data_IF_740117556362
#
_entry.id   IF_740117556362
#
_cell.length_a   1.000
_cell.length_b   1.000
_cell.length_c   1.000
_cell.angle_alpha   90.00
_cell.angle_beta   90.00
_cell.angle_gamma   90.00
#
_symmetry.space_group_name_H-M   'P 1'
#
loop_
_entity.id
_entity.type
_entity.pdbx_description
1 polymer ?
#
# COMPACT_ATOMS: atom_id res chain seq x y z
N UNK A 1 -1.28 -30.21 1.56
CA UNK A 1 -1.40 -29.33 2.58
C UNK A 1 -2.46 -29.80 3.39
N UNK A 2 -1.89 -29.80 4.70
CA UNK A 2 -2.59 -29.52 6.18
C UNK A 2 -2.44 -28.58 6.95
N UNK A 3 -3.96 -27.89 7.55
CA UNK A 3 -4.03 -26.59 7.94
C UNK A 3 -4.53 -26.64 9.67
N UNK A 4 -3.74 -26.91 10.40
CA UNK A 4 -4.61 -26.59 11.80
C UNK A 4 -4.38 -25.25 12.45
N UNK A 5 -5.56 -24.93 13.25
CA UNK A 5 -5.48 -23.65 13.32
C UNK A 5 -5.87 -23.19 14.77
N UNK A 6 -4.77 -22.88 15.80
CA UNK A 6 -4.98 -23.05 17.25
C UNK A 6 -5.47 -21.17 17.44
N UNK A 7 -6.68 -21.22 18.26
CA UNK A 7 -6.86 -20.03 19.03
C UNK A 7 -6.23 -19.58 20.11
N UNK A 8 -5.17 -18.26 20.14
CA UNK A 8 -4.37 -18.35 21.37
C UNK A 8 -5.51 -16.93 22.01
N UNK A 9 -5.04 -16.57 23.20
CA UNK A 9 -5.73 -15.54 23.75
C UNK A 9 -6.21 -14.18 23.02
N UNK A 10 -7.24 -13.38 23.12
CA UNK A 10 -7.83 -12.49 22.36
C UNK A 10 -7.81 -12.69 20.34
N UNK A 11 -7.29 -11.50 20.29
CA UNK A 11 -7.41 -12.15 18.65
C UNK A 11 -6.00 -12.57 17.67
N UNK A 12 -5.65 -13.01 18.94
CA UNK A 12 -4.20 -13.61 17.99
C UNK A 12 -4.36 -15.32 17.86
N UNK A 13 -3.71 -15.83 16.59
CA UNK A 13 -4.21 -17.55 16.05
C UNK A 13 -2.94 -17.65 15.40
N UNK A 14 -2.39 -18.98 15.68
CA UNK A 14 -1.29 -19.56 14.88
C UNK A 14 -2.06 -20.77 14.45
N UNK A 15 -1.83 -20.76 13.30
CA UNK A 15 -1.93 -21.67 12.34
C UNK A 15 -0.80 -23.03 11.62
N UNK A 16 -1.18 -23.84 12.08
CA UNK A 16 0.19 -24.61 11.42
C UNK A 16 -0.22 -25.34 10.52
N UNK A 17 0.64 -24.72 9.35
CA UNK A 17 0.95 -25.48 7.96
C UNK A 17 1.90 -26.53 7.69
N UNK A 18 1.10 -27.46 7.24
CA UNK A 18 1.97 -28.74 6.79
C UNK A 18 1.52 -29.32 5.21
N UNK A 19 3.26 -29.07 4.31
CA UNK A 19 3.50 -29.28 3.22
C UNK A 19 4.26 -30.54 2.97
N UNK A 20 3.55 -31.23 1.83
CA UNK A 20 4.22 -32.83 1.95
C UNK A 20 5.23 -32.46 0.94
N UNK A 21 6.44 -33.21 1.04
CA UNK A 21 7.63 -33.37 0.28
C UNK A 21 7.54 -33.25 -1.21
N UNK A 22 6.49 -33.72 -1.73
CA UNK A 22 6.11 -33.77 -3.02
C UNK A 22 5.49 -33.34 -4.12
N UNK A 23 5.14 -31.85 -3.15
CA UNK A 23 4.54 -30.52 -3.57
C UNK A 23 5.56 -29.61 -3.84
N UNK A 24 6.86 -29.40 -2.61
CA UNK A 24 7.96 -28.70 -2.96
C UNK A 24 8.65 -29.24 -4.16
N UNK A 25 8.70 -30.80 -4.00
CA UNK A 25 9.67 -31.09 -5.19
C UNK A 25 9.16 -30.53 -6.80
N UNK A 26 7.97 -31.15 -6.63
CA UNK A 26 7.70 -30.47 -7.47
C UNK A 26 7.68 -29.06 -8.26
N UNK A 27 7.64 -28.20 -7.49
CA UNK A 27 8.01 -26.72 -7.54
C UNK A 27 9.19 -26.52 -7.83
N UNK A 28 10.48 -27.23 -7.13
CA UNK A 28 11.80 -27.56 -7.42
C UNK A 28 12.23 -27.92 -8.73
N UNK A 29 11.71 -28.90 -9.31
CA UNK A 29 11.86 -28.86 -10.81
C UNK A 29 11.28 -28.43 -11.57
N UNK A 30 10.50 -27.89 -11.52
CA UNK A 30 9.45 -26.89 -12.36
C UNK A 30 10.40 -25.65 -12.96
N UNK A 31 11.24 -24.81 -11.65
CA UNK A 31 11.53 -23.90 -11.43
C UNK A 31 13.56 -24.65 -12.16
N UNK A 32 14.08 -25.64 -12.06
CA UNK A 32 15.33 -25.58 -12.45
C UNK A 32 15.12 -26.00 -13.57
N UNK A 33 13.61 -26.57 -14.41
CA UNK A 33 13.74 -26.47 -15.97
C UNK A 33 13.56 -25.12 -16.38
N UNK A 34 12.95 -24.21 -15.78
CA UNK A 34 13.17 -22.67 -16.05
C UNK A 34 14.35 -22.65 -15.94
N UNK A 35 15.63 -22.54 -15.38
CA UNK A 35 16.49 -22.35 -15.15
C UNK A 35 17.61 -23.24 -16.20
N UNK A 36 17.14 -24.25 -16.34
CA UNK A 36 17.79 -24.91 -17.22
C UNK A 36 17.28 -24.14 -18.69
N UNK A 37 16.96 -23.69 -19.12
CA UNK A 37 16.14 -22.85 -20.40
C UNK A 37 17.11 -21.66 -20.28
N UNK A 38 17.51 -20.87 -19.51
CA UNK A 38 17.81 -19.36 -19.38
C UNK A 38 19.69 -19.43 -19.07
N UNK A 39 19.96 -20.50 -18.33
CA UNK A 39 21.14 -20.25 -17.65
C UNK A 39 22.31 -20.66 -18.91
N UNK A 40 23.33 -19.75 -18.82
CA UNK A 40 24.40 -20.10 -19.86
C UNK A 40 25.60 -20.49 -18.55
N UNK A 41 25.83 -21.29 -18.50
CA UNK A 41 27.13 -21.82 -18.09
C UNK A 41 28.56 -22.58 -19.28
N UNK A 42 29.23 -22.15 -18.96
CA UNK A 42 30.74 -22.32 -19.29
C UNK A 42 31.09 -23.98 -19.11
N UNK A 43 31.16 -24.48 -20.85
CA UNK A 43 31.82 -25.47 -21.01
C UNK A 43 30.01 -26.18 -21.58
N UNK A 44 28.29 -25.95 -21.32
CA UNK A 44 27.67 -26.22 -22.05
C UNK A 44 26.81 -25.38 -22.97
N UNK A 45 26.02 -25.47 -23.99
CA UNK A 45 24.85 -25.07 -25.10
C UNK A 45 23.72 -24.80 -24.45
N UNK A 46 23.51 -23.55 -23.95
CA UNK A 46 22.82 -22.87 -23.81
C UNK A 46 21.33 -23.62 -23.80
N UNK A 47 20.25 -23.76 -22.56
CA UNK A 47 19.31 -24.62 -22.90
C UNK A 47 19.41 -26.38 -22.89
N UNK A 48 20.83 -26.72 -22.75
CA UNK A 48 21.32 -27.88 -22.90
C UNK A 48 21.99 -28.33 -21.51
N UNK A 49 21.72 -27.87 -20.23
CA UNK A 49 22.48 -28.04 -18.84
C UNK A 49 22.15 -29.10 -18.07
N UNK A 50 22.43 -30.01 -17.73
CA UNK A 50 22.15 -31.23 -16.85
C UNK A 50 21.02 -30.62 -15.94
N UNK A 51 19.99 -31.06 -15.45
CA UNK A 51 19.82 -30.45 -14.07
C UNK A 51 20.22 -30.88 -12.38
N UNK A 52 21.36 -31.74 -12.83
CA UNK A 52 22.06 -32.09 -11.36
C UNK A 52 23.25 -30.82 -11.74
N UNK A 53 23.61 -30.68 -12.43
CA UNK A 53 24.79 -29.49 -12.77
C UNK A 53 24.29 -28.39 -12.52
N UNK A 54 22.87 -27.67 -12.88
CA UNK A 54 22.19 -26.69 -12.01
C UNK A 54 21.88 -26.86 -10.11
N UNK A 55 21.60 -27.89 -9.64
CA UNK A 55 20.82 -28.39 -9.08
C UNK A 55 22.53 -28.23 -7.39
N UNK A 56 23.87 -28.50 -8.34
CA UNK A 56 25.14 -28.32 -7.53
C UNK A 56 25.28 -26.59 -7.61
N UNK A 57 25.22 -26.18 -8.59
CA UNK A 57 25.52 -24.65 -8.78
C UNK A 57 24.72 -23.97 -7.93
N UNK A 58 23.24 -24.03 -8.05
CA UNK A 58 22.17 -23.04 -7.54
C UNK A 58 21.54 -23.67 -7.30
N UNK A 59 21.22 -25.21 -6.51
CA UNK A 59 20.07 -26.13 -5.95
C UNK A 59 19.52 -24.57 -4.43
N UNK A 60 20.80 -24.30 -3.85
CA UNK A 60 20.57 -23.35 -2.38
C UNK A 60 19.96 -22.37 -2.71
N UNK A 61 20.13 -21.46 -3.83
CA UNK A 61 19.60 -20.02 -4.00
C UNK A 61 17.87 -20.36 -4.65
N UNK A 62 18.38 -21.34 -5.65
CA UNK A 62 16.29 -21.87 -5.93
C UNK A 62 16.00 -22.83 -5.00
N UNK A 63 16.32 -22.93 -4.23
CA UNK A 63 15.88 -23.60 -2.65
C UNK A 63 15.00 -22.46 -2.11
N UNK A 64 15.62 -21.42 -1.93
CA UNK A 64 15.20 -20.88 -1.14
C UNK A 64 14.02 -19.50 -1.92
N UNK A 65 14.52 -19.48 -3.18
CA UNK A 65 13.58 -18.98 -4.29
C UNK A 65 12.25 -19.42 -3.84
N UNK A 66 11.86 -20.80 -4.17
CA UNK A 66 10.81 -21.66 -4.44
C UNK A 66 10.52 -21.97 -2.69
N UNK A 67 11.03 -21.94 -2.46
CA UNK A 67 10.50 -21.69 -0.16
C UNK A 67 9.80 -20.87 -0.29
N UNK A 68 10.35 -19.58 -0.71
CA UNK A 68 9.92 -18.40 -0.18
C UNK A 68 8.30 -18.34 -1.20
N UNK A 69 8.32 -18.71 -2.38
CA UNK A 69 7.07 -18.66 -3.31
C UNK A 69 6.08 -19.52 -2.54
N UNK A 70 6.36 -20.80 -2.30
CA UNK A 70 5.68 -21.78 -1.37
C UNK A 70 4.76 -21.68 -0.18
N UNK A 71 5.58 -20.65 0.12
CA UNK A 71 5.55 -20.46 1.92
C UNK A 71 4.37 -19.02 1.30
N UNK A 72 4.11 -18.37 0.42
CA UNK A 72 3.58 -17.69 0.40
C UNK A 72 2.22 -17.35 -0.33
N UNK A 73 2.11 -18.50 -1.38
CA UNK A 73 0.68 -18.92 -1.62
C UNK A 73 0.52 -19.80 -0.97
N UNK A 74 1.10 -20.82 -0.39
CA UNK A 74 0.22 -21.65 0.82
C UNK A 74 -0.39 -20.92 2.21
N UNK A 75 0.79 -19.59 2.83
CA UNK A 75 0.44 -18.98 3.41
C UNK A 75 -1.66 -17.85 3.51
N UNK A 76 -1.05 -17.23 1.99
CA UNK A 76 -2.28 -16.69 1.57
C UNK A 76 -3.56 -18.32 1.26
N UNK A 77 -3.00 -18.82 0.76
CA UNK A 77 -4.44 -20.37 0.66
C UNK A 77 -4.63 -20.55 1.58
N UNK A 78 -3.91 -20.42 2.88
CA UNK A 78 -4.37 -20.99 4.47
C UNK A 78 -5.36 -20.37 5.20
N UNK A 79 -5.05 -18.25 5.08
CA UNK A 79 -5.53 -17.54 5.56
C UNK A 79 -7.46 -17.54 4.63
N UNK A 80 -7.67 -17.55 3.34
CA UNK A 80 -8.41 -17.31 2.57
C UNK A 80 -9.55 -18.79 2.42
N UNK A 81 -8.84 -19.81 2.41
CA UNK A 81 -9.83 -20.62 2.64
C UNK A 81 -10.61 -21.23 4.23
N UNK A 82 -9.32 -20.52 5.42
CA UNK A 82 -10.07 -20.39 6.85
C UNK A 82 -10.95 -18.70 6.86
N UNK A 83 -10.84 -17.87 6.04
CA UNK A 83 -11.80 -17.02 6.45
C UNK A 83 -11.10 -16.00 7.73
N UNK A 84 -10.17 -16.12 7.49
CA UNK A 84 -9.18 -15.23 8.42
C UNK A 84 -8.63 -14.09 7.94
N UNK A 85 -9.19 -12.68 8.26
CA UNK A 85 -8.78 -11.30 7.67
C UNK A 85 -7.49 -10.84 8.94
N UNK A 86 -6.37 -10.90 8.35
CA UNK A 86 -5.39 -10.32 9.05
C UNK A 86 -5.33 -9.04 9.40
N UNK A 87 -5.06 -8.71 10.49
CA UNK A 87 -4.86 -6.80 11.03
C UNK A 87 -4.12 -6.47 10.18
N UNK A 88 -2.51 -7.46 10.27
CA UNK A 88 -1.36 -6.66 9.70
C UNK A 88 -0.39 -7.82 9.08
N UNK A 89 1.00 -7.31 8.88
CA UNK A 89 1.37 -8.53 8.23
C UNK A 89 1.45 -10.23 8.86
N UNK A 90 1.61 -11.03 8.58
CA UNK A 90 1.66 -12.60 9.38
C UNK A 90 3.28 -12.60 9.78
N UNK A 91 3.35 -13.15 10.68
CA UNK A 91 4.62 -13.86 11.17
C UNK A 91 4.54 -15.24 10.59
N UNK A 92 5.87 -15.82 10.06
CA UNK A 92 5.81 -16.94 9.32
C UNK A 92 7.30 -17.25 10.67
N UNK A 93 7.00 -18.68 11.26
CA UNK A 93 7.93 -19.36 11.52
C UNK A 93 8.03 -20.94 10.99
N UNK A 94 9.34 -21.20 10.71
CA UNK A 94 9.81 -22.17 10.26
C UNK A 94 10.27 -22.83 11.55
N UNK A 95 9.50 -24.25 11.30
CA UNK A 95 9.91 -25.41 11.71
C UNK A 95 10.91 -26.51 11.62
N UNK A 96 10.23 -26.81 10.58
CA UNK A 96 10.97 -28.36 9.77
C UNK A 96 11.02 -27.08 8.41
N UNK A 97 12.23 -27.51 7.42
CA UNK A 97 12.25 -27.59 6.32
C UNK A 97 13.67 -28.39 5.78
N UNK A 98 13.60 -28.42 4.86
CA UNK A 98 14.75 -29.34 3.77
C UNK A 98 14.39 -30.20 2.24
N UNK A 99 15.57 -29.98 1.47
CA UNK A 99 15.39 -30.68 0.17
C UNK A 99 14.27 -31.89 0.43
N UNK A 100 14.44 -32.21 1.20
CA UNK A 100 14.11 -33.90 1.15
C UNK A 100 12.54 -34.16 2.58
N UNK A 101 12.39 -33.20 3.39
CA UNK A 101 11.81 -33.38 4.68
C UNK A 101 10.16 -32.50 4.11
N UNK A 102 9.22 -32.80 4.73
CA UNK A 102 8.34 -32.27 4.41
C UNK A 102 8.53 -30.96 5.14
N UNK A 103 7.57 -29.78 4.71
CA UNK A 103 8.09 -28.26 5.10
C UNK A 103 6.49 -28.15 6.38
N UNK A 104 6.98 -28.11 7.52
CA UNK A 104 6.03 -27.33 8.80
C UNK A 104 6.79 -25.70 8.94
N UNK A 105 5.59 -25.17 8.96
CA UNK A 105 5.44 -23.74 9.61
C UNK A 105 4.67 -23.36 10.37
N UNK A 106 4.70 -21.88 11.16
CA UNK A 106 3.32 -21.69 11.89
C UNK A 106 3.53 -20.27 11.51
N UNK A 107 2.34 -19.76 10.59
CA UNK A 107 1.88 -18.49 10.63
C UNK A 107 1.31 -17.92 12.28
N UNK A 108 1.91 -17.22 12.78
CA UNK A 108 1.40 -16.08 13.91
C UNK A 108 0.47 -15.06 13.02
N UNK A 109 -0.83 -15.08 13.44
CA UNK A 109 -1.56 -13.40 13.03
C UNK A 109 -2.46 -13.13 13.98
N UNK A 110 -2.77 -11.83 13.63
CA UNK A 110 -3.38 -11.38 14.79
C UNK A 110 -4.98 -11.09 13.72
N UNK A 111 -6.26 -11.44 14.09
CA UNK A 111 -6.89 -11.12 12.85
C UNK A 111 -7.88 -10.15 13.52
N UNK A 112 -8.69 -9.36 12.45
CA UNK A 112 -9.56 -8.42 12.67
C UNK A 112 -11.49 -8.40 13.58
N UNK A 113 -11.22 -7.88 14.37
CA UNK A 113 -12.62 -7.92 14.73
C UNK A 113 -13.72 -8.44 14.18
N UNK A 114 -15.14 -9.24 14.47
CA UNK A 114 -16.20 -8.80 13.92
C UNK A 114 -16.83 -7.60 14.97
N UNK A 115 -17.08 -6.86 14.03
CA UNK A 115 -17.58 -5.47 14.53
C UNK A 115 -19.35 -6.32 14.31
N UNK A 116 -19.73 -6.50 15.29
CA UNK A 116 -21.33 -6.17 14.98
C UNK A 116 -22.13 -4.86 15.49
N UNK A 117 -22.47 -4.40 14.58
CA UNK A 117 -23.19 -3.00 14.54
C UNK A 117 -24.30 -3.01 15.26
N UNK A 118 -24.96 -2.10 16.29
CA UNK A 118 -25.83 -2.13 17.02
C UNK A 118 -26.63 -1.20 16.16
N UNK A 119 -28.44 -1.04 16.11
CA UNK A 119 -29.04 -0.51 15.34
C UNK A 119 -29.10 0.94 15.54
N UNK A 120 -28.82 1.83 14.62
CA UNK A 120 -28.55 3.16 14.83
C UNK A 120 -29.74 4.03 14.82
N UNK A 121 -30.99 3.25 14.62
CA UNK A 121 -32.42 4.02 14.93
C UNK A 121 -32.36 5.35 16.31
N UNK A 122 -31.58 4.87 16.72
CA UNK A 122 -32.17 5.61 18.39
C UNK A 122 -30.58 6.69 18.59
N UNK A 123 -29.87 6.78 17.60
CA UNK A 123 -28.75 7.79 17.85
C UNK A 123 -29.26 9.60 17.24
N UNK A 124 -29.12 10.14 18.15
CA UNK A 124 -29.93 11.41 17.58
C UNK A 124 -28.66 12.42 17.47
N UNK A 125 -28.37 13.03 16.21
CA UNK A 125 -27.77 14.12 15.68
C UNK A 125 -28.36 15.18 15.73
N UNK A 126 -27.94 16.62 15.99
CA UNK A 126 -27.91 17.77 16.02
C UNK A 126 -27.36 18.14 14.87
N UNK A 127 -28.41 18.40 13.73
CA UNK A 127 -27.84 19.22 12.61
C UNK A 127 -27.75 21.02 12.56
N UNK A 128 -26.92 21.35 12.50
CA UNK A 128 -26.73 22.82 12.67
C UNK A 128 -26.78 23.14 11.35
N UNK A 129 -28.23 24.22 10.96
CA UNK A 129 -28.34 24.78 9.98
C UNK A 129 -27.81 26.20 10.09
N UNK A 130 -27.00 26.65 9.29
CA UNK A 130 -26.08 28.30 9.52
C UNK A 130 -26.95 29.42 7.98
N UNK A 131 -28.03 30.11 8.42
CA UNK A 131 -28.32 31.20 7.71
C UNK A 131 -27.50 32.55 7.45
N UNK A 132 -27.43 32.39 6.45
CA UNK A 132 -26.11 34.05 5.78
C UNK A 132 -27.24 34.93 5.83
N UNK A 133 -27.37 35.97 6.55
CA UNK A 133 -27.65 37.36 6.21
C UNK A 133 -27.30 38.06 5.23
N UNK A 134 -28.30 38.60 4.46
CA UNK A 134 -27.91 39.19 2.72
C UNK A 134 -26.78 40.52 3.15
N UNK A 135 -27.15 41.05 4.56
CA UNK A 135 -26.48 41.83 4.92
C UNK A 135 -25.05 41.69 5.21
N UNK A 136 -24.64 40.72 5.47
CA UNK A 136 -23.28 39.98 5.60
C UNK A 136 -22.70 39.91 4.24
N UNK A 137 -23.45 39.26 3.50
CA UNK A 137 -23.19 39.06 2.08
C UNK A 137 -22.76 40.30 1.20
N UNK A 138 -23.64 41.62 1.57
CA UNK A 138 -22.81 42.68 0.87
C UNK A 138 -22.02 42.78 1.12
N UNK A 139 -22.04 43.10 2.94
CA UNK A 139 -20.18 43.52 3.11
C UNK A 139 -19.30 42.93 2.82
N UNK A 140 -19.25 41.66 2.40
CA UNK A 140 -18.49 41.20 1.69
C UNK A 140 -17.90 41.30 0.52
N UNK A 141 -19.33 41.12 -0.10
CA UNK A 141 -18.81 41.83 -1.65
C UNK A 141 -18.38 43.29 -1.65
N UNK A 142 -18.64 43.87 -1.04
CA UNK A 142 -18.08 45.41 -0.88
C UNK A 142 -16.72 45.57 -0.62
N UNK A 143 -16.24 45.10 0.47
CA UNK A 143 -14.82 44.34 0.77
C UNK A 143 -14.14 44.02 -0.23
N UNK A 144 -14.46 43.18 -0.92
CA UNK A 144 -13.95 42.42 -2.46
C UNK A 144 -13.52 43.38 -2.91
N UNK A 145 -14.63 44.12 -3.64
CA UNK A 145 -14.87 45.57 -4.53
C UNK A 145 -13.64 46.64 -3.86
N UNK A 146 -13.92 46.69 -3.12
CA UNK A 146 -12.40 48.08 -2.36
C UNK A 146 -11.01 47.24 -3.04
N UNK A 147 -11.29 46.06 -1.86
CA UNK A 147 -9.68 45.32 -2.69
C UNK A 147 -9.52 45.08 -4.16
N UNK A 148 -10.38 44.87 -5.00
CA UNK A 148 -10.03 44.74 -6.77
C UNK A 148 -10.25 46.05 -7.22
N UNK A 149 -9.60 47.11 -7.13
CA UNK A 149 -9.34 48.52 -7.49
C UNK A 149 -9.00 48.27 -8.97
N UNK A 150 -9.97 48.49 -10.10
CA UNK A 150 -9.68 48.72 -11.56
C UNK A 150 -9.74 50.07 -11.72
N UNK A 151 -7.94 50.46 -11.84
CA UNK A 151 -7.97 51.94 -12.31
C UNK A 151 -8.00 52.19 -13.87
N UNK A 152 -8.56 53.02 -14.42
CA UNK A 152 -8.86 53.59 -15.60
C UNK A 152 -7.79 54.65 -16.27
N UNK A 153 -7.46 54.87 -17.16
CA UNK A 153 -6.77 56.35 -17.55
C UNK A 153 -8.02 57.23 -17.67
N UNK A 154 -8.20 58.49 -16.95
CA UNK A 154 -8.73 59.65 -17.50
C UNK A 154 -8.21 60.34 -17.99
N UNK A 155 -9.23 61.61 -18.57
CA UNK A 155 -8.22 63.24 -19.01
C UNK A 155 -7.03 63.64 -18.18
N UNK A 156 -5.98 63.98 -18.50
CA UNK A 156 -5.42 64.22 -18.01
C UNK A 156 -5.82 65.59 -17.03
N UNK A 157 -6.73 66.58 -17.81
CA UNK A 157 -7.55 67.92 -16.83
C UNK A 157 -7.95 67.57 -16.27
N UNK A 158 -8.16 66.64 -15.50
CA UNK A 158 -9.42 66.23 -14.46
C UNK A 158 -8.68 66.38 -12.96
N UNK A 159 -9.20 67.00 -12.18
CA UNK A 159 -8.95 67.36 -11.44
C UNK A 159 -8.98 65.64 -10.21
N UNK A 160 -7.56 65.17 -9.31
CA UNK A 160 -7.29 64.04 -8.70
C UNK A 160 -8.80 63.85 -7.38
N UNK A 161 -9.26 63.19 -7.14
CA UNK A 161 -10.07 62.83 -5.72
C UNK A 161 -9.29 61.90 -5.11
N UNK A 162 -9.60 61.84 -3.83
CA UNK A 162 -9.77 60.82 -2.81
C UNK A 162 -9.93 59.46 -3.35
N UNK A 163 -8.96 58.53 -3.46
CA UNK A 163 -9.41 57.58 -4.06
C UNK A 163 -8.56 57.26 -5.50
N UNK A 164 -8.47 58.26 -5.93
CA UNK A 164 -7.59 57.76 -7.41
C UNK A 164 -6.62 57.74 -7.45
N UNK A 165 -5.86 57.47 -8.41
CA UNK A 165 -3.93 56.69 -8.53
C UNK A 165 -3.62 58.19 -9.49
N UNK A 166 -2.72 58.70 -8.70
CA UNK A 166 -2.14 59.59 -9.85
C UNK A 166 -0.42 58.82 -10.11
N UNK A 167 -0.31 59.09 -10.80
CA UNK A 167 1.10 58.72 -11.36
C UNK A 167 2.05 59.84 -11.79
N UNK A 168 3.03 60.14 -11.13
CA UNK A 168 3.85 61.43 -11.12
C UNK A 168 5.33 61.37 -11.39
N UNK A 169 6.22 62.28 -11.98
CA UNK A 169 7.69 61.97 -12.32
C UNK A 169 8.11 63.66 -11.62
N UNK A 170 8.68 62.92 -10.42
CA UNK A 170 9.75 64.27 -10.12
C UNK A 170 10.94 64.08 -10.16
N UNK A 171 11.81 65.52 -10.04
CA UNK A 171 13.22 65.80 -10.31
C UNK A 171 13.51 66.48 -8.70
N UNK A 172 14.25 65.79 -8.21
CA UNK A 172 15.11 66.48 -6.84
C UNK A 172 16.97 66.80 -7.43
N UNK A 173 16.83 68.54 -7.19
CA UNK A 173 18.07 68.68 -6.83
C UNK A 173 18.38 69.07 -5.57
N UNK A 174 20.02 69.03 -4.96
CA UNK A 174 20.24 69.18 -3.83
C UNK A 174 21.20 70.21 -4.00
N UNK A 175 20.86 71.77 -3.56
CA UNK A 175 22.43 72.67 -3.78
C UNK A 175 23.09 72.13 -2.52
#
# INVERSE_FOLDING_TARGET
MKVTIENKKGLNKDIKVFVDKKTLNNHLNEKYDEISKTVQLKGFRPGKVPKEVIKRQFGKAVFGEVLDKVLKETSSKALTDNKIKPAGQPKIDLKTFGEDKDLEYVISVTELPKINLKSIENIKADEYEVTIDNKEVDKRINEIAKNQKNFVEVDPAKVANEGDLVTFDYKATVD
#
